data_IF_392337668088
#
_entry.id   IF_392337668088
#
_cell.length_a   1.000
_cell.length_b   1.000
_cell.length_c   1.000
_cell.angle_alpha   90.00
_cell.angle_beta   90.00
_cell.angle_gamma   90.00
#
_symmetry.space_group_name_H-M   'P 1'
#
loop_
_entity.id
_entity.type
_entity.pdbx_description
1 polymer ?
#
# COMPACT_ATOMS: atom_id res chain seq x y z
N UNK A 1 6.33 -31.88 3.15
CA UNK A 1 5.13 -31.59 3.44
C UNK A 1 5.06 -29.67 3.32
N UNK A 2 4.24 -29.32 2.49
CA UNK A 2 4.44 -28.29 1.72
C UNK A 2 3.94 -27.26 3.03
N UNK A 3 4.85 -26.42 3.60
CA UNK A 3 4.28 -25.22 4.74
C UNK A 3 3.58 -24.74 4.14
N UNK A 4 2.29 -24.77 4.49
CA UNK A 4 1.22 -23.53 4.00
C UNK A 4 1.45 -22.52 4.89
N UNK A 5 2.42 -21.46 4.42
CA UNK A 5 2.66 -19.86 5.08
C UNK A 5 1.45 -19.23 5.17
N UNK A 6 0.43 -19.17 6.06
CA UNK A 6 -0.47 -18.02 6.53
C UNK A 6 0.16 -16.68 5.96
N UNK A 7 0.31 -16.50 4.70
CA UNK A 7 0.66 -15.49 4.40
C UNK A 7 -0.44 -14.36 4.39
N UNK A 8 -0.47 -13.92 5.44
CA UNK A 8 -1.13 -12.45 6.20
C UNK A 8 -0.48 -11.46 4.98
N UNK A 9 -1.14 -10.61 4.22
CA UNK A 9 -1.08 -10.06 3.16
C UNK A 9 -1.45 -8.57 3.60
N UNK A 10 -0.55 -7.53 3.92
CA UNK A 10 -0.63 -6.74 4.16
C UNK A 10 0.09 -5.42 3.01
N UNK A 11 0.13 -4.38 2.46
CA UNK A 11 0.50 -3.33 2.26
C UNK A 11 1.70 -2.21 2.58
N UNK A 12 2.97 -2.30 2.26
CA UNK A 12 3.16 -0.60 2.86
C UNK A 12 3.93 0.04 1.44
N UNK A 13 3.00 1.50 1.54
CA UNK A 13 3.72 2.52 0.67
C UNK A 13 4.39 3.04 1.57
N UNK A 14 5.69 3.90 0.60
CA UNK A 14 6.70 4.64 1.26
C UNK A 14 6.47 6.01 0.62
N UNK A 15 6.56 6.92 1.66
CA UNK A 15 6.52 8.34 1.38
C UNK A 15 8.40 8.47 1.33
N UNK A 16 9.10 9.70 0.84
CA UNK A 16 10.30 9.71 0.38
C UNK A 16 10.46 11.36 0.36
N UNK A 17 10.86 12.48 1.50
CA UNK A 17 10.86 13.66 1.70
C UNK A 17 12.00 14.20 1.39
N UNK A 18 11.85 15.36 1.04
CA UNK A 18 13.05 16.34 0.25
C UNK A 18 14.36 16.13 1.06
N UNK A 19 13.99 15.84 2.18
CA UNK A 19 15.04 15.57 3.21
C UNK A 19 16.08 14.12 3.42
N UNK A 20 15.43 13.25 2.55
CA UNK A 20 15.39 11.80 2.80
C UNK A 20 15.23 11.23 3.82
N UNK A 21 14.45 11.64 4.57
CA UNK A 21 13.63 11.03 5.69
C UNK A 21 12.60 10.27 4.87
N UNK A 22 11.44 9.05 5.60
CA UNK A 22 11.03 8.41 5.44
C UNK A 22 9.74 8.03 6.04
N UNK A 23 8.98 8.13 5.38
CA UNK A 23 7.43 7.29 5.95
C UNK A 23 7.09 6.64 4.97
N UNK A 24 6.40 5.75 6.22
CA UNK A 24 5.78 4.49 5.76
C UNK A 24 4.38 4.37 6.02
N UNK A 25 3.35 3.86 5.29
CA UNK A 25 1.92 3.61 5.76
C UNK A 25 1.89 2.09 5.44
N UNK A 26 1.35 1.32 6.35
CA UNK A 26 1.28 0.30 6.53
C UNK A 26 -0.02 0.10 6.67
N UNK A 27 -1.06 -1.22 5.65
CA UNK A 27 -2.14 -1.39 5.47
C UNK A 27 -2.23 -2.70 5.60
N UNK A 28 -3.88 -2.96 6.55
CA UNK A 28 -4.18 -4.02 6.38
C UNK A 28 -5.80 -4.29 5.76
N UNK A 29 -5.79 -5.28 4.75
CA UNK A 29 -6.90 -5.67 3.94
C UNK A 29 -7.99 -5.17 4.72
N UNK A 30 -9.42 -5.55 4.48
CA UNK A 30 -10.70 -5.09 4.81
C UNK A 30 -10.80 -6.49 5.84
N UNK A 31 -11.80 -6.58 6.75
CA UNK A 31 -11.77 -7.50 7.55
C UNK A 31 -13.48 -8.22 6.90
N UNK A 32 -13.87 -9.32 6.88
CA UNK A 32 -14.89 -10.45 5.97
C UNK A 32 -15.77 -9.19 5.63
N UNK A 33 -16.47 -8.53 7.14
CA UNK A 33 -17.76 -7.98 7.61
C UNK A 33 -17.89 -6.82 6.35
N UNK A 34 -16.49 -5.62 6.46
CA UNK A 34 -16.57 -5.22 5.97
C UNK A 34 -16.89 -5.26 4.21
N UNK A 35 -16.07 -6.22 3.63
CA UNK A 35 -16.42 -6.78 2.61
C UNK A 35 -17.42 -7.09 2.35
N UNK A 36 -18.05 -8.14 2.91
CA UNK A 36 -19.53 -8.58 2.27
C UNK A 36 -20.53 -7.14 2.49
N UNK A 37 -20.84 -6.22 3.73
CA UNK A 37 -21.44 -4.86 3.25
C UNK A 37 -21.41 -4.22 2.09
N UNK A 38 -20.11 -4.47 1.48
CA UNK A 38 -19.58 -3.14 0.43
C UNK A 38 -19.29 -4.42 -0.90
N UNK A 39 -19.38 -5.46 -1.21
CA UNK A 39 -19.37 -5.95 -1.90
C UNK A 39 -19.78 -5.32 -3.04
N UNK A 40 -20.70 -4.96 -3.65
CA UNK A 40 -21.25 -4.21 -4.52
C UNK A 40 -20.61 -3.42 -5.34
N UNK A 41 -20.05 -2.46 -4.16
CA UNK A 41 -19.22 -1.21 -4.35
C UNK A 41 -17.92 -1.65 -4.98
N UNK A 42 -17.30 -2.72 -3.93
CA UNK A 42 -16.03 -3.11 -4.16
C UNK A 42 -15.78 -4.13 -5.63
N UNK A 43 -16.91 -4.59 -6.34
CA UNK A 43 -16.56 -5.44 -7.34
C UNK A 43 -16.29 -4.39 -8.35
N UNK A 44 -17.73 -3.08 -8.18
CA UNK A 44 -17.70 -2.45 -9.55
C UNK A 44 -16.53 -1.44 -9.71
N UNK A 45 -15.61 -0.93 -8.79
CA UNK A 45 -14.69 -0.63 -8.37
C UNK A 45 -13.43 -1.46 -8.69
N UNK A 46 -13.29 -2.34 -8.13
CA UNK A 46 -12.64 -3.63 -9.02
C UNK A 46 -12.58 -3.39 -10.59
N UNK A 47 -13.80 -3.85 -11.28
CA UNK A 47 -13.76 -4.20 -12.27
C UNK A 47 -13.46 -2.56 -13.00
N UNK A 48 -13.98 -1.66 -12.75
CA UNK A 48 -13.44 -0.51 -13.18
C UNK A 48 -11.97 -0.18 -12.98
N UNK A 49 -11.10 -0.67 -12.60
CA UNK A 49 -10.18 -0.67 -12.01
C UNK A 49 -9.00 -1.29 -13.81
N UNK A 50 -10.03 -2.37 -13.86
CA UNK A 50 -8.94 -2.87 -15.16
C UNK A 50 -9.79 -2.66 -16.89
N UNK A 51 -11.20 -1.84 -16.76
CA UNK A 51 -11.91 -1.94 -17.74
C UNK A 51 -11.25 -0.26 -17.65
N UNK A 52 -11.67 0.61 -17.30
CA UNK A 52 -11.54 1.91 -17.79
C UNK A 52 -10.50 2.62 -17.58
N UNK A 53 -8.99 2.10 -16.55
CA UNK A 53 -7.88 2.51 -16.41
C UNK A 53 -6.59 1.74 -17.02
N UNK A 54 -6.43 0.35 -16.33
CA UNK A 54 -5.66 -0.48 -16.58
C UNK A 54 -4.61 -0.91 -15.31
N UNK A 55 -4.11 -1.74 -15.27
CA UNK A 55 -3.74 -1.73 -13.86
C UNK A 55 -2.54 -0.96 -13.67
N UNK A 56 -1.64 -0.13 -14.57
CA UNK A 56 -0.82 0.80 -14.25
C UNK A 56 -0.90 1.95 -13.71
N UNK A 57 -2.63 2.64 -14.26
CA UNK A 57 -2.86 3.96 -13.82
C UNK A 57 -3.83 3.56 -12.64
N UNK A 58 -4.56 2.17 -12.19
CA UNK A 58 -5.48 2.27 -11.44
C UNK A 58 -5.14 2.79 -10.04
N UNK A 59 -3.85 2.38 -9.35
CA UNK A 59 -3.41 3.22 -8.42
C UNK A 59 -3.31 4.51 -8.11
N UNK A 60 -3.11 5.32 -9.56
CA UNK A 60 -3.29 6.56 -9.54
C UNK A 60 -4.64 7.58 -9.23
N UNK A 61 -5.64 6.64 -9.46
CA UNK A 61 -7.16 7.10 -9.58
C UNK A 61 -7.88 6.49 -8.74
N UNK A 62 -7.55 5.29 -7.99
CA UNK A 62 -7.98 4.57 -6.92
C UNK A 62 -8.98 5.22 -6.06
N UNK A 63 -8.47 6.12 -5.29
CA UNK A 63 -9.11 7.37 -4.18
C UNK A 63 -10.14 7.92 -4.93
N UNK A 64 -9.92 8.34 -6.01
CA UNK A 64 -10.71 9.49 -6.71
C UNK A 64 -12.22 8.80 -7.07
N UNK A 65 -11.92 7.69 -7.72
CA UNK A 65 -13.01 6.84 -7.92
C UNK A 65 -13.85 6.50 -7.37
N UNK A 66 -13.30 6.41 -5.95
CA UNK A 66 -13.96 5.55 -4.96
C UNK A 66 -15.03 6.84 -3.95
N UNK A 67 -13.99 8.36 -4.21
CA UNK A 67 -14.72 9.53 -3.32
C UNK A 67 -15.59 9.54 -4.67
N UNK A 68 -15.97 9.45 -6.11
CA UNK A 68 -16.73 9.78 -6.56
C UNK A 68 -17.90 8.92 -6.72
N UNK A 69 -17.87 7.96 -6.66
CA UNK A 69 -18.78 6.73 -6.01
C UNK A 69 -19.77 7.14 -4.95
N UNK A 70 -18.64 7.31 -3.68
CA UNK A 70 -19.71 7.69 -2.48
C UNK A 70 -20.38 8.86 -2.76
N UNK A 71 -19.97 9.79 -3.39
CA UNK A 71 -20.34 11.60 -3.47
C UNK A 71 -21.76 10.85 -4.01
N UNK A 72 -21.78 10.32 -5.37
CA UNK A 72 -22.86 10.32 -6.39
C UNK A 72 -23.71 9.29 -5.22
N UNK A 73 -23.28 7.99 -4.57
CA UNK A 73 -24.47 7.39 -3.41
C UNK A 73 -25.19 8.49 -2.72
N UNK A 74 -24.26 9.99 -2.08
CA UNK A 74 -25.13 10.35 -1.03
C UNK A 74 -25.88 11.76 -1.81
N UNK A 75 -25.60 12.36 -2.90
CA UNK A 75 -26.56 12.65 -3.91
C UNK A 75 -27.52 11.72 -4.29
N UNK A 76 -27.54 10.86 -4.32
CA UNK A 76 -29.08 9.96 -4.72
C UNK A 76 -29.74 9.29 -3.41
N UNK A 77 -29.10 9.68 -2.58
CA UNK A 77 -29.75 9.54 -1.05
C UNK A 77 -29.72 8.24 -0.48
N UNK A 78 -28.66 7.12 -0.93
CA UNK A 78 -28.30 5.86 -0.83
C UNK A 78 -28.13 5.79 0.63
N UNK A 79 -27.00 7.47 0.65
CA UNK A 79 -25.98 7.29 1.99
C UNK A 79 -26.16 8.41 2.56
N UNK A 80 -27.38 8.31 4.23
CA UNK A 80 -27.11 9.80 4.93
C UNK A 80 -25.93 9.58 5.01
N UNK A 81 -26.25 12.05 5.22
CA UNK A 81 -24.73 12.70 5.86
C UNK A 81 -24.79 12.11 6.99
N UNK A 82 -23.04 11.68 7.37
CA UNK A 82 -22.16 11.96 8.42
C UNK A 82 -22.54 10.44 8.58
N UNK A 83 -23.37 9.49 7.80
CA UNK A 83 -22.92 7.97 8.37
C UNK A 83 -21.31 7.66 7.62
N UNK A 84 -20.92 6.34 8.75
CA UNK A 84 -19.60 6.11 8.78
C UNK A 84 -19.29 5.41 6.89
N UNK A 85 -18.67 5.39 6.27
CA UNK A 85 -18.45 4.83 4.73
C UNK A 85 -17.34 4.20 4.87
N UNK A 86 -17.06 3.04 3.79
CA UNK A 86 -16.02 2.35 3.74
C UNK A 86 -14.65 3.57 3.55
N UNK A 87 -14.72 4.97 3.30
CA UNK A 87 -13.13 5.52 3.29
C UNK A 87 -13.19 5.43 5.13
N UNK A 88 -13.80 5.65 5.82
CA UNK A 88 -13.45 5.73 7.71
C UNK A 88 -13.21 3.92 8.18
N UNK A 89 -13.36 3.29 7.47
CA UNK A 89 -12.46 2.11 7.30
C UNK A 89 -11.51 1.42 6.81
N UNK A 90 -10.75 2.50 5.52
CA UNK A 90 -9.78 2.06 4.50
C UNK A 90 -8.73 3.28 6.22
N UNK A 91 -9.13 4.30 6.43
CA UNK A 91 -8.62 5.00 7.62
C UNK A 91 -8.59 4.62 8.94
N UNK A 92 -8.98 3.82 9.08
CA UNK A 92 -9.04 3.07 10.31
C UNK A 92 -7.84 1.72 10.50
N UNK A 93 -7.65 0.79 8.71
CA UNK A 93 -6.87 0.08 8.69
C UNK A 93 -5.52 0.98 8.12
N UNK A 94 -5.26 1.97 8.39
CA UNK A 94 -4.22 2.34 7.39
C UNK A 94 -2.86 2.83 9.01
N UNK A 95 -1.50 2.47 9.33
CA UNK A 95 -1.02 2.90 10.02
C UNK A 95 0.24 3.52 9.57
N UNK A 96 0.12 4.95 10.27
CA UNK A 96 1.49 5.18 9.96
C UNK A 96 2.65 4.87 10.43
N UNK A 97 4.05 4.35 9.90
CA UNK A 97 5.37 4.46 10.70
C UNK A 97 6.12 5.44 10.31
N UNK A 98 6.84 5.60 10.89
CA UNK A 98 7.68 7.43 11.64
C UNK A 98 8.88 7.27 12.21
N UNK A 99 9.71 8.09 11.92
CA UNK A 99 11.19 7.91 12.69
C UNK A 99 11.57 9.32 13.18
N UNK A 100 11.11 8.88 14.84
CA UNK A 100 11.59 9.96 15.90
C UNK A 100 13.03 9.88 16.31
N UNK A 101 13.92 10.59 15.39
CA UNK A 101 15.42 10.61 16.28
C UNK A 101 15.88 9.06 16.25
N UNK A 102 15.97 8.30 15.03
CA UNK A 102 15.99 6.77 15.60
C UNK A 102 15.41 5.67 15.81
N UNK A 103 13.90 6.21 16.14
CA UNK A 103 13.00 5.52 17.26
C UNK A 103 12.01 5.26 15.94
N UNK A 104 11.80 4.42 15.94
CA UNK A 104 10.69 4.16 14.64
C UNK A 104 9.59 3.85 15.32
N UNK A 105 8.63 4.16 15.31
CA UNK A 105 7.00 4.45 16.13
C UNK A 105 5.94 4.37 15.15
N UNK A 106 4.68 4.05 15.84
CA UNK A 106 3.53 3.84 14.74
C UNK A 106 2.32 5.00 15.04
N UNK A 107 1.88 5.52 14.43
CA UNK A 107 0.54 6.34 14.94
C UNK A 107 -0.88 5.59 13.56
N UNK A 108 -2.02 5.78 14.01
CA UNK A 108 -3.01 5.40 13.23
C UNK A 108 -3.32 6.86 12.38
N UNK A 109 -3.74 6.65 11.26
CA UNK A 109 -3.28 7.96 10.26
C UNK A 109 -4.27 9.01 10.70
N UNK A 110 -5.89 9.29 11.39
CA UNK A 110 -6.18 10.71 11.95
C UNK A 110 -5.07 11.39 12.75
N UNK A 111 -3.91 10.45 13.39
CA UNK A 111 -3.52 10.77 14.53
C UNK A 111 -2.28 11.96 14.01
N UNK A 112 -1.92 10.80 12.94
CA UNK A 112 -0.74 10.83 12.49
C UNK A 112 -0.84 12.54 11.11
N UNK A 113 -2.00 12.46 11.22
CA UNK A 113 -2.45 14.16 9.99
C UNK A 113 -2.75 15.26 11.49
N UNK A 114 -3.08 15.13 12.32
CA UNK A 114 -3.44 15.69 13.95
C UNK A 114 -2.12 16.30 14.03
N UNK A 115 -1.06 15.55 13.98
CA UNK A 115 0.41 15.10 14.49
C UNK A 115 1.23 16.00 13.32
N UNK A 116 0.84 16.35 12.21
CA UNK A 116 1.65 16.99 10.96
C UNK A 116 2.65 15.73 11.27
N UNK A 117 2.65 14.36 11.09
CA UNK A 117 3.45 13.56 10.78
C UNK A 117 3.56 13.30 9.74
N UNK A 118 2.52 13.51 9.23
CA UNK A 118 2.30 13.46 7.33
C UNK A 118 0.89 14.28 7.04
N UNK A 119 1.37 15.14 5.73
CA UNK A 119 0.31 16.44 5.00
C UNK A 119 -0.07 15.36 4.53
N UNK A 120 -1.21 16.60 4.08
CA UNK A 120 -2.42 16.04 3.12
C UNK A 120 -1.93 15.76 2.04
N UNK A 121 -1.21 16.89 1.66
CA UNK A 121 -0.32 16.97 -0.19
C UNK A 121 0.73 14.86 -0.21
N UNK A 122 1.29 14.95 0.67
CA UNK A 122 1.85 14.00 0.56
C UNK A 122 0.98 12.70 1.29
N UNK A 123 -0.20 12.43 1.54
CA UNK A 123 -0.94 11.75 1.97
C UNK A 123 -1.74 11.25 0.36
N UNK A 124 -2.00 12.80 -0.81
CA UNK A 124 -2.66 12.19 -1.98
C UNK A 124 -2.03 11.34 -2.71
N UNK A 125 -0.60 11.60 -2.67
CA UNK A 125 0.28 10.53 -3.85
C UNK A 125 0.02 9.29 -3.25
N UNK A 126 -0.04 8.65 -1.85
CA UNK A 126 -0.36 7.26 -2.27
C UNK A 126 -1.86 6.44 -1.59
N UNK A 127 -2.73 7.57 -1.21
CA UNK A 127 -3.68 7.24 -1.05
C UNK A 127 -4.44 6.30 -1.91
N UNK A 128 -4.17 6.59 -3.53
CA UNK A 128 -4.74 5.76 -4.56
C UNK A 128 -4.05 4.28 -4.17
N UNK A 129 -3.22 3.98 -4.11
CA UNK A 129 -2.30 3.04 -4.15
C UNK A 129 -2.89 2.44 -3.05
N UNK A 130 -3.43 2.76 -1.94
CA UNK A 130 -4.25 2.20 -0.45
C UNK A 130 -5.17 1.68 -0.76
N UNK A 131 -6.25 2.21 -1.57
CA UNK A 131 -7.06 1.89 -2.38
C UNK A 131 -7.39 0.74 -3.33
N UNK A 132 -6.56 0.98 -3.86
CA UNK A 132 -6.18 0.25 -5.05
C UNK A 132 -6.12 -1.51 -4.33
N UNK A 133 -5.31 -1.25 -3.03
CA UNK A 133 -5.02 -2.23 -3.08
C UNK A 133 -5.91 -3.64 -2.11
N UNK A 134 -6.53 -2.33 -1.22
CA UNK A 134 -7.52 -3.09 -0.11
C UNK A 134 -8.79 -3.52 -0.90
N UNK A 135 -9.19 -2.63 -2.16
CA UNK A 135 -10.41 -3.06 -3.19
C UNK A 135 -9.99 -4.23 -3.85
N UNK A 136 -8.51 -4.64 -4.62
CA UNK A 136 -8.26 -5.20 -4.93
C UNK A 136 -8.40 -6.87 -4.27
N UNK A 137 -7.35 -6.42 -3.30
CA UNK A 137 -7.52 -7.66 -1.99
C UNK A 137 -8.93 -8.27 -1.52
N UNK A 138 -9.42 -7.22 -1.30
CA UNK A 138 -11.00 -7.93 -1.05
C UNK A 138 -12.12 -8.73 -1.90
N UNK A 139 -11.16 -8.82 -3.50
CA UNK A 139 -11.90 -9.17 -4.61
C UNK A 139 -10.93 -10.83 -4.56
N UNK A 140 -10.00 -10.34 -5.02
CA UNK A 140 -9.31 -11.61 -5.51
C UNK A 140 -8.68 -12.40 -4.41
N UNK A 141 -8.51 -13.55 -4.54
CA UNK A 141 -7.89 -14.65 -3.81
C UNK A 141 -6.24 -14.11 -3.54
N UNK A 142 -5.88 -13.90 -2.32
CA UNK A 142 -4.46 -13.62 -1.80
C UNK A 142 -3.39 -14.16 -2.75
N UNK A 143 -2.98 -15.47 -2.83
CA UNK A 143 -2.07 -15.88 -3.82
C UNK A 143 -2.16 -15.30 -5.25
N UNK A 144 -2.97 -14.77 -5.79
CA UNK A 144 -3.65 -13.88 -7.03
C UNK A 144 -2.93 -12.31 -7.13
N UNK A 145 -3.28 -12.12 -6.06
CA UNK A 145 -2.86 -10.55 -5.37
C UNK A 145 -1.60 -9.98 -6.24
N UNK A 146 -0.23 -10.76 -5.70
CA UNK A 146 0.68 -10.67 -5.71
C UNK A 146 0.98 -10.29 -7.50
N UNK A 147 0.59 -11.60 -7.98
CA UNK A 147 0.91 -11.56 -9.77
C UNK A 147 0.01 -10.51 -10.75
N UNK A 148 -0.97 -10.32 -9.97
CA UNK A 148 -1.92 -9.22 -10.68
C UNK A 148 -1.74 -7.40 -10.69
N UNK A 149 -1.36 -7.38 -8.95
CA UNK A 149 -1.11 -6.04 -8.99
C UNK A 149 -0.06 -5.74 -8.54
N UNK A 150 1.23 -7.26 -7.81
CA UNK A 150 2.64 -6.10 -7.00
C UNK A 150 3.12 -5.48 -8.35
N UNK A 151 3.71 -5.65 -9.30
CA UNK A 151 4.20 -4.71 -10.46
C UNK A 151 3.67 -3.67 -10.30
N UNK A 152 2.08 -3.02 -10.42
CA UNK A 152 1.66 -1.84 -10.49
C UNK A 152 2.07 -1.15 -8.97
N UNK A 153 1.96 -1.76 -7.82
CA UNK A 153 2.57 -1.09 -6.72
C UNK A 153 3.42 -1.06 -6.53
N UNK A 154 4.66 -1.80 -6.62
CA UNK A 154 6.06 -1.71 -6.84
C UNK A 154 6.15 -0.73 -7.67
N UNK A 155 5.71 -0.17 -8.78
CA UNK A 155 6.20 1.19 -9.40
C UNK A 155 5.82 2.26 -8.62
N UNK A 156 4.71 2.18 -7.23
CA UNK A 156 4.62 3.67 -6.93
C UNK A 156 5.37 3.46 -5.32
N UNK A 157 6.23 2.73 -5.90
CA UNK A 157 7.07 2.54 -4.02
C UNK A 157 6.29 2.23 -3.07
N UNK A 158 5.28 1.25 -3.46
CA UNK A 158 4.42 0.31 -2.96
C UNK A 158 5.03 -1.15 -2.97
N UNK A 159 5.21 -1.74 -1.25
CA UNK A 159 5.39 -3.47 -1.48
C UNK A 159 4.44 -4.41 -0.77
N UNK A 160 4.12 -5.56 -1.33
CA UNK A 160 3.32 -6.43 -0.56
C UNK A 160 3.98 -7.13 0.80
N UNK A 161 3.49 -7.26 1.78
CA UNK A 161 4.78 -7.88 3.08
C UNK A 161 3.64 -8.72 3.93
N UNK A 162 4.37 -9.71 4.43
CA UNK A 162 4.02 -10.69 5.46
C UNK A 162 3.81 -10.49 6.65
N UNK A 163 4.44 -8.96 6.96
CA UNK A 163 5.14 -8.88 8.63
C UNK A 163 3.67 -7.99 8.64
N UNK A 164 3.63 -8.09 10.12
CA UNK A 164 2.40 -7.28 10.65
C UNK A 164 3.02 -5.73 11.34
N UNK A 165 2.13 -4.43 11.33
CA UNK A 165 2.58 -3.16 11.66
C UNK A 165 3.34 -3.55 12.75
N UNK A 166 4.00 -4.16 13.45
CA UNK A 166 5.20 -4.02 15.03
C UNK A 166 5.97 -4.86 13.76
N UNK A 167 6.17 -6.27 13.61
CA UNK A 167 6.67 -6.64 13.01
C UNK A 167 7.81 -5.97 12.02
N UNK A 168 6.76 -5.45 10.71
CA UNK A 168 7.69 -4.50 9.67
C UNK A 168 8.02 -3.23 10.22
N UNK A 169 7.86 -2.79 11.13
CA UNK A 169 8.36 -1.26 12.03
C UNK A 169 10.05 -1.90 13.04
N UNK A 170 9.65 -3.24 13.33
CA UNK A 170 11.06 -3.83 13.95
C UNK A 170 11.91 -4.04 13.07
N UNK A 171 11.69 -4.33 12.31
CA UNK A 171 12.39 -4.88 10.89
C UNK A 171 13.58 -3.26 10.11
N UNK A 172 12.47 -2.22 10.02
CA UNK A 172 13.34 -1.49 9.68
C UNK A 172 14.72 -0.88 10.25
N UNK A 173 14.95 -1.04 11.53
CA UNK A 173 16.12 -0.18 12.12
C UNK A 173 17.51 -1.85 10.89
N UNK A 174 17.08 -2.79 11.05
CA UNK A 174 18.06 -3.60 10.35
C UNK A 174 18.18 -3.72 9.03
N UNK A 175 17.12 -3.30 8.46
CA UNK A 175 17.31 -2.81 6.77
C UNK A 175 18.45 -2.19 6.40
N UNK A 176 18.87 -1.53 7.56
CA UNK A 176 20.03 -0.18 7.49
C UNK A 176 21.40 -0.71 7.16
N UNK A 177 21.10 -2.35 7.43
CA UNK A 177 23.04 -3.01 7.27
C UNK A 177 23.37 -3.60 6.60
N UNK A 178 22.46 -3.82 5.05
CA UNK A 178 23.10 -4.38 3.77
C UNK A 178 23.28 -3.73 2.77
N UNK A 179 23.55 -1.85 2.68
CA UNK A 179 24.31 -1.34 2.04
C UNK A 179 25.55 -1.12 2.45
N UNK A 180 26.67 -2.25 1.54
CA UNK A 180 27.71 -2.66 1.20
C UNK A 180 27.96 -3.98 0.84
N UNK A 181 27.79 -4.70 0.32
CA UNK A 181 28.50 -5.53 -0.21
C UNK A 181 29.20 -5.32 -1.38
N UNK A 182 30.63 -5.25 -1.39
CA UNK A 182 31.25 -4.42 -2.68
C UNK A 182 31.09 -5.23 -3.73
N UNK A 183 30.72 -4.87 -5.47
CA UNK A 183 30.64 -5.81 -6.33
C UNK A 183 32.11 -6.11 -6.23
N UNK A 184 31.85 -7.85 -6.98
CA UNK A 184 33.20 -8.23 -7.03
C UNK A 184 34.20 -8.08 -8.05
N UNK A 185 35.14 -7.38 -8.20
CA UNK A 185 35.54 -7.05 -9.30
C UNK A 185 35.57 -8.02 -10.39
N UNK A 186 34.73 -8.25 -12.19
CA UNK A 186 34.70 -8.63 -12.68
C UNK A 186 36.31 -9.27 -13.07
N UNK A 187 36.23 -10.83 -13.31
CA UNK A 187 37.85 -11.24 -13.44
C UNK A 187 38.13 -10.73 -14.99
N UNK A 188 39.46 -9.94 -14.87
CA UNK A 188 39.77 -9.47 -16.17
C UNK A 188 40.27 -10.75 -17.18
N UNK A 189 39.26 -10.73 -18.43
CA UNK A 189 39.55 -11.71 -19.26
C UNK A 189 40.96 -11.33 -19.44
N UNK A 190 42.11 -12.16 -19.52
CA UNK A 190 43.70 -12.12 -20.34
C UNK A 190 43.51 -12.39 -21.82
N UNK A 191 42.94 -11.41 -22.48
CA UNK A 191 43.11 -11.56 -23.94
C UNK A 191 44.38 -11.92 -24.23
N UNK A 192 44.54 -13.80 -24.56
CA UNK A 192 45.68 -14.32 -25.37
C UNK A 192 45.55 -14.25 -26.97
N UNK A 193 46.20 -13.34 -27.25
CA UNK A 193 47.04 -13.50 -28.88
C UNK A 193 47.80 -14.39 -29.01
N UNK A 194 47.32 -15.41 -29.92
CA UNK A 194 48.44 -16.20 -30.22
C UNK A 194 49.48 -16.01 -31.30
N UNK A 195 50.77 -15.93 -31.01
CA UNK A 195 52.17 -15.78 -31.93
C UNK A 195 52.01 -17.03 -33.26
#
# INVERSE_FOLDING_TARGET
MAVKIDKKLNFVSTITRDDGSMVYLHVVPFPYEVVEQNCVLLGNLFNNFFTLVGTVGAPRVAAMMLRNIIKSRQENGDIAPGVPTIIDDIQRLTTVIWNDNGIWKTSPLDAAFKNNLITPDEYREIEGEIVFFMVSSAIQKANLVEGTMGHALKMYSGQLVSLSITEYRDSLPKSKTDTATPTPEAPQELSHIPS
#
